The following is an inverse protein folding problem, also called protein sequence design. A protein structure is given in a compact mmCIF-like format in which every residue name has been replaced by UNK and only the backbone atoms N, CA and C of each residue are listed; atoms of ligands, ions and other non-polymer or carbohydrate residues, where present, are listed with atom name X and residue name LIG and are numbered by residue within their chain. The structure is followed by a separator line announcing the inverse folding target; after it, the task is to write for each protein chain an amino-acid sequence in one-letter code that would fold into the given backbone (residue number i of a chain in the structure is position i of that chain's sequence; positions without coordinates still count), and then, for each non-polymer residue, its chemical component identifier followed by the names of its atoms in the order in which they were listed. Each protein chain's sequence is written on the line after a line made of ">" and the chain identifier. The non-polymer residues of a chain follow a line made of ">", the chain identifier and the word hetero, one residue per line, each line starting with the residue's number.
data_IF_013074118787
#
_entry.id   IF_013074118787
#
_cell.length_a   1.000
_cell.length_b   1.000
_cell.length_c   1.000
_cell.angle_alpha   90.00
_cell.angle_beta   90.00
_cell.angle_gamma   90.00
#
_symmetry.space_group_name_H-M   'P 1'
#
loop_
_entity.id
_entity.type
_entity.pdbx_description
1 polymer ?
#
# COMPACT_ATOMS: atom_id res chain seq x y z
N UNK A 1 -9.67 -27.10 -17.77
CA UNK A 1 -9.36 -26.09 -16.76
C UNK A 1 -7.85 -26.23 -17.53
N UNK A 2 -7.97 -24.48 -17.44
CA UNK A 2 -6.54 -23.86 -17.54
C UNK A 2 -5.79 -24.70 -16.36
N UNK A 3 -4.37 -24.83 -16.62
CA UNK A 3 -3.48 -24.92 -15.37
C UNK A 3 -2.01 -23.92 -15.24
N UNK A 4 -2.17 -22.70 -14.44
CA UNK A 4 -1.24 -21.92 -13.93
C UNK A 4 -0.73 -22.08 -12.74
N UNK A 5 0.73 -21.45 -13.12
CA UNK A 5 1.60 -21.70 -12.33
C UNK A 5 1.97 -20.54 -10.65
N UNK A 6 1.96 -20.74 -9.84
CA UNK A 6 1.20 -20.20 -9.10
C UNK A 6 2.02 -20.24 -7.52
N UNK A 7 2.10 -18.78 -6.96
CA UNK A 7 3.22 -19.09 -5.73
C UNK A 7 2.10 -18.11 -4.92
N UNK A 8 1.32 -18.95 -3.38
CA UNK A 8 0.88 -17.65 -2.77
C UNK A 8 1.33 -17.07 -1.87
N UNK A 9 1.57 -15.77 -1.11
CA UNK A 9 2.60 -15.65 -0.23
C UNK A 9 1.86 -14.68 0.08
N UNK A 10 2.62 -14.12 1.67
CA UNK A 10 2.01 -13.17 2.92
C UNK A 10 2.62 -12.03 2.50
N UNK A 11 2.31 -10.78 1.60
CA UNK A 11 3.12 -9.75 1.50
C UNK A 11 2.92 -8.89 3.19
N UNK A 12 3.87 -8.49 4.24
CA UNK A 12 3.10 -8.02 5.08
C UNK A 12 2.09 -8.25 5.72
N UNK A 13 1.20 -7.35 5.52
CA UNK A 13 -0.09 -7.92 6.71
C UNK A 13 -1.30 -8.20 5.36
N UNK A 14 -0.85 -8.59 4.64
CA UNK A 14 -1.61 -8.92 3.05
C UNK A 14 -1.70 -10.51 2.46
N UNK A 15 -2.45 -10.97 2.11
CA UNK A 15 -2.40 -12.37 1.84
C UNK A 15 -2.80 -12.40 0.01
N UNK A 16 -1.62 -12.87 -0.89
CA UNK A 16 -2.36 -12.93 -2.81
C UNK A 16 -1.00 -13.95 -3.29
N UNK A 17 -1.73 -14.24 -4.66
CA UNK A 17 -0.89 -15.13 -5.56
C UNK A 17 -0.08 -14.09 -5.68
N UNK A 18 1.40 -14.60 -6.17
CA UNK A 18 2.00 -13.60 -6.95
C UNK A 18 2.59 -14.72 -8.27
N UNK A 19 2.35 -13.98 -9.22
CA UNK A 19 2.00 -14.63 -10.62
C UNK A 19 3.97 -14.01 -11.87
N UNK A 20 4.23 -14.96 -12.54
CA UNK A 20 4.93 -14.68 -13.41
C UNK A 20 3.87 -13.71 -14.83
N UNK A 21 4.54 -12.82 -14.91
CA UNK A 21 3.81 -12.18 -16.20
C UNK A 21 3.01 -13.18 -17.21
N UNK A 22 4.38 -13.78 -17.39
CA UNK A 22 4.15 -14.94 -19.06
C UNK A 22 3.64 -15.70 -18.60
N UNK A 23 2.74 -15.97 -17.32
CA UNK A 23 1.91 -17.20 -17.17
C UNK A 23 0.51 -16.70 -17.43
N UNK A 24 -0.08 -15.60 -17.32
CA UNK A 24 -0.73 -14.64 -17.66
C UNK A 24 -0.80 -14.56 -19.12
N UNK A 25 -2.68 -14.28 -19.62
CA UNK A 25 -2.25 -13.51 -20.62
C UNK A 25 -2.06 -11.86 -21.02
N UNK A 26 -1.84 -11.65 -22.33
CA UNK A 26 -0.89 -10.24 -22.81
C UNK A 26 -2.33 -9.53 -22.57
N UNK A 27 -3.53 -9.86 -22.83
CA UNK A 27 -4.81 -9.02 -23.45
C UNK A 27 -4.79 -8.80 -21.72
N UNK A 28 -4.90 -7.39 -21.51
CA UNK A 28 -5.26 -7.30 -20.31
C UNK A 28 -6.90 -7.60 -19.70
N UNK A 29 -7.80 -7.61 -20.44
CA UNK A 29 -9.41 -8.03 -20.43
C UNK A 29 -8.88 -9.83 -20.30
N UNK A 30 -8.90 -10.41 -21.06
CA UNK A 30 -8.76 -11.86 -20.80
C UNK A 30 -7.53 -12.20 -19.42
N UNK A 31 -6.61 -11.38 -19.10
CA UNK A 31 -5.79 -11.64 -17.81
C UNK A 31 -7.25 -10.74 -16.52
N UNK A 32 -7.59 -9.80 -16.66
CA UNK A 32 -8.38 -9.24 -15.42
C UNK A 32 -9.82 -10.84 -15.32
N UNK A 33 -10.17 -11.32 -16.41
CA UNK A 33 -11.18 -12.30 -16.22
C UNK A 33 -10.68 -13.63 -15.79
N UNK A 34 -9.52 -14.06 -16.02
CA UNK A 34 -8.67 -15.25 -15.57
C UNK A 34 -8.60 -14.97 -14.17
N UNK A 35 -8.06 -13.17 -13.30
CA UNK A 35 -7.38 -13.24 -12.24
C UNK A 35 -8.96 -13.50 -11.16
N UNK A 36 -9.79 -12.91 -12.25
CA UNK A 36 -11.51 -13.03 -11.18
C UNK A 36 -11.87 -14.33 -11.28
N UNK A 37 -11.55 -15.27 -12.39
CA UNK A 37 -12.10 -16.23 -11.71
C UNK A 37 -11.02 -17.37 -10.73
N UNK A 38 -9.72 -17.27 -10.91
CA UNK A 38 -8.91 -17.70 -9.97
C UNK A 38 -9.07 -17.59 -8.85
N UNK A 39 -9.76 -15.98 -8.57
CA UNK A 39 -9.69 -15.44 -7.18
C UNK A 39 -10.62 -16.22 -6.44
N UNK A 40 -11.96 -16.52 -7.13
CA UNK A 40 -13.42 -16.34 -7.25
C UNK A 40 -14.02 -15.62 -6.69
N UNK A 41 -13.71 -14.32 -7.83
CA UNK A 41 -14.36 -13.01 -7.42
C UNK A 41 -15.73 -13.28 -7.84
N UNK A 42 -16.88 -12.37 -7.35
CA UNK A 42 -18.52 -12.55 -7.25
C UNK A 42 -19.04 -13.05 -5.88
N UNK A 43 -18.13 -13.88 -5.10
CA UNK A 43 -18.63 -13.91 -4.07
C UNK A 43 -17.88 -13.68 -2.64
N UNK A 44 -19.07 -13.71 -1.56
CA UNK A 44 -18.40 -13.43 -0.16
C UNK A 44 -17.15 -13.76 0.39
N UNK A 45 -17.10 -15.12 0.17
CA UNK A 45 -16.38 -16.13 0.72
C UNK A 45 -15.32 -16.70 -0.31
N UNK A 46 -15.16 -15.93 -2.10
CA UNK A 46 -14.19 -16.49 -2.75
C UNK A 46 -14.41 -17.78 -2.47
N UNK A 47 -15.90 -18.72 -2.46
CA UNK A 47 -15.49 -19.81 -2.46
C UNK A 47 -14.95 -21.18 -3.51
N UNK A 48 -15.31 -20.74 -4.51
CA UNK A 48 -14.61 -21.16 -5.94
C UNK A 48 -13.18 -20.85 -6.46
N UNK A 49 -12.10 -20.21 -5.49
CA UNK A 49 -11.03 -20.04 -5.78
C UNK A 49 -10.22 -20.03 -4.67
N UNK A 50 -8.99 -19.00 -4.98
CA UNK A 50 -7.49 -19.00 -3.54
C UNK A 50 -7.98 -17.90 -3.12
N UNK A 51 -8.81 -16.88 -3.75
CA UNK A 51 -9.27 -15.65 -2.68
C UNK A 51 -9.48 -16.08 -1.14
N UNK A 52 -9.80 -15.49 -0.23
CA UNK A 52 -9.71 -15.59 1.44
C UNK A 52 -10.78 -14.38 1.88
N UNK A 53 -11.70 -14.14 1.04
CA UNK A 53 -13.54 -13.48 1.60
C UNK A 53 -13.29 -12.18 1.61
N UNK A 54 -11.60 -11.51 1.80
CA UNK A 54 -11.68 -9.79 2.62
C UNK A 54 -10.78 -9.71 1.31
N UNK A 55 -10.73 -7.84 1.32
CA UNK A 55 -9.86 -7.18 0.37
C UNK A 55 -8.49 -7.40 0.56
N UNK A 56 -8.17 -7.61 2.25
CA UNK A 56 -6.55 -7.76 2.26
C UNK A 56 -6.33 -9.43 2.11
N UNK A 57 -7.03 -10.21 1.81
CA UNK A 57 -6.81 -11.46 1.16
C UNK A 57 -7.00 -11.75 -0.55
N UNK A 58 -7.83 -10.99 -1.13
CA UNK A 58 -8.05 -10.66 -2.70
C UNK A 58 -7.12 -10.01 -3.06
N UNK A 59 -5.60 -10.21 -3.25
CA UNK A 59 -4.83 -9.51 -4.19
C UNK A 59 -4.32 -9.83 -5.02
N UNK A 60 -3.72 -9.32 -5.98
CA UNK A 60 -2.80 -10.26 -6.72
C UNK A 60 -1.14 -9.60 -7.32
N UNK A 61 -0.13 -9.80 -6.99
CA UNK A 61 1.18 -9.18 -7.59
C UNK A 61 1.54 -9.92 -8.75
N UNK A 62 1.94 -9.30 -9.91
CA UNK A 62 2.44 -9.98 -11.16
C UNK A 62 3.95 -9.13 -11.59
N UNK A 63 4.37 -10.02 -11.35
CA UNK A 63 6.11 -9.82 -11.69
C UNK A 63 6.85 -10.00 -13.14
N UNK A 64 7.60 -9.29 -13.65
CA UNK A 64 8.65 -9.79 -14.75
C UNK A 64 10.17 -9.16 -14.96
N UNK A 65 11.06 -10.00 -15.20
CA UNK A 65 11.86 -8.57 -15.54
C UNK A 65 12.03 -7.45 -15.82
N UNK A 66 12.50 -6.40 -15.13
CA UNK A 66 12.22 -5.10 -15.79
C UNK A 66 12.89 -4.68 -17.10
N UNK A 67 12.69 -3.76 -18.29
CA UNK A 67 13.63 -3.27 -18.86
C UNK A 67 14.31 -1.72 -18.66
N UNK A 68 13.72 -1.44 -17.76
CA UNK A 68 14.18 0.02 -16.92
C UNK A 68 15.22 -0.19 -16.20
N UNK A 69 16.68 0.89 -16.92
CA UNK A 69 17.85 0.37 -16.17
C UNK A 69 17.80 0.38 -14.74
N UNK A 70 16.93 1.82 -14.26
CA UNK A 70 16.97 1.19 -12.41
C UNK A 70 16.54 0.92 -12.09
N UNK A 71 15.84 -0.58 -12.65
CA UNK A 71 15.02 -1.78 -11.65
C UNK A 71 15.39 -2.79 -12.60
N UNK A 72 15.15 -4.12 -11.59
CA UNK A 72 16.07 -5.01 -12.00
C UNK A 72 14.51 -6.45 -12.35
N UNK A 73 13.09 -5.87 -11.49
CA UNK A 73 11.97 -6.14 -12.00
C UNK A 73 10.81 -5.36 -11.86
N UNK A 74 10.05 -5.41 -12.64
CA UNK A 74 8.62 -4.92 -12.90
C UNK A 74 7.81 -5.40 -11.91
N UNK A 75 6.62 -4.60 -11.13
CA UNK A 75 5.82 -5.03 -10.39
C UNK A 75 4.06 -4.32 -10.56
N UNK A 76 3.04 -5.43 -11.15
CA UNK A 76 1.76 -4.35 -11.14
C UNK A 76 1.12 -5.14 -10.21
N UNK A 77 0.87 -4.34 -9.55
CA UNK A 77 -0.28 -4.67 -8.33
C UNK A 77 -1.83 -5.05 -8.71
N UNK A 78 -2.96 -5.89 -8.46
CA UNK A 78 -4.04 -5.87 -8.69
C UNK A 78 -4.74 -6.26 -7.08
N UNK A 79 -5.84 -5.03 -7.48
CA UNK A 79 -6.95 -5.35 -6.15
C UNK A 79 -8.00 -6.55 -7.24
N UNK A 80 -8.28 -7.54 -6.51
CA UNK A 80 -9.52 -8.08 -6.93
C UNK A 80 -10.60 -7.63 -6.04
N UNK A 81 -11.75 -7.06 -6.66
CA UNK A 81 -12.87 -7.35 -5.61
C UNK A 81 -13.74 -8.12 -5.57
N UNK A 82 -14.32 -8.34 -3.71
CA UNK A 82 -14.41 -9.95 -3.25
C UNK A 82 -15.84 -10.35 -3.59
N UNK A 83 -16.53 -8.87 -3.73
CA UNK A 83 -18.05 -9.10 -3.98
C UNK A 83 -18.90 -8.81 -5.46
N UNK A 84 -18.05 -8.18 -6.28
CA UNK A 84 -17.83 -7.64 -7.79
C UNK A 84 -16.94 -8.55 -8.36
N UNK A 85 -17.46 -8.77 -9.37
CA UNK A 85 -16.50 -9.39 -11.07
C UNK A 85 -15.72 -7.97 -10.93
N UNK A 86 -14.48 -7.25 -10.49
CA UNK A 86 -14.07 -6.28 -10.87
C UNK A 86 -12.42 -6.42 -9.98
N UNK A 87 -11.93 -5.86 -11.04
CA UNK A 87 -10.87 -5.71 -10.79
C UNK A 87 -10.25 -3.75 -10.44
N UNK A 88 -8.82 -3.89 -10.22
CA UNK A 88 -8.33 -2.46 -10.14
C UNK A 88 -7.57 -2.42 -9.90
N UNK A 89 -6.27 -1.96 -10.81
CA UNK A 89 -4.91 -1.55 -11.10
C UNK A 89 -4.83 0.10 -10.68
N UNK A 90 -5.85 0.95 -10.64
CA UNK A 90 -5.11 2.05 -10.14
C UNK A 90 -4.17 2.04 -9.05
N UNK A 91 -4.48 1.41 -7.92
CA UNK A 91 -3.50 1.64 -6.40
C UNK A 91 -2.60 0.88 -6.51
N UNK A 92 -1.24 1.33 -6.04
CA UNK A 92 -0.23 0.93 -5.52
C UNK A 92 -0.81 -0.54 -4.17
N UNK A 93 0.38 -1.85 -3.53
CA UNK A 93 -0.04 -2.18 -2.39
C UNK A 93 1.48 -2.05 -2.02
N UNK A 94 1.67 -1.30 -0.60
CA UNK A 94 3.13 -1.58 -0.44
C UNK A 94 3.65 -2.87 0.75
N UNK A 95 2.07 -3.47 1.10
CA UNK A 95 1.92 -4.68 1.45
C UNK A 95 2.21 -5.88 0.95
N UNK A 96 2.04 -6.08 -0.22
CA UNK A 96 2.15 -6.79 -1.47
C UNK A 96 3.73 -6.85 -1.98
N UNK A 97 3.92 -5.62 -2.08
CA UNK A 97 5.51 -5.38 -2.64
C UNK A 97 6.16 -5.97 -1.49
N UNK A 98 6.05 -6.41 -0.35
CA UNK A 98 7.23 -7.07 0.79
C UNK A 98 7.32 -8.65 0.00
N UNK A 99 6.31 -9.00 -0.53
CA UNK A 99 6.30 -10.45 -1.39
C UNK A 99 7.48 -10.38 -3.09
N UNK A 100 7.47 -9.44 -3.62
CA UNK A 100 8.35 -9.18 -4.53
C UNK A 100 9.91 -9.84 -4.91
N UNK A 101 10.34 -9.02 -3.57
CA UNK A 101 12.09 -9.11 -3.48
C UNK A 101 11.89 -10.70 -3.26
N UNK A 102 11.84 -11.12 -2.43
CA UNK A 102 11.81 -12.69 -2.34
C UNK A 102 11.27 -13.55 -3.08
N UNK A 103 10.35 -13.21 -4.11
CA UNK A 103 9.44 -14.01 -5.06
C UNK A 103 10.66 -13.89 -6.14
N UNK A 104 11.26 -12.72 -6.37
CA UNK A 104 12.07 -12.53 -7.72
C UNK A 104 13.07 -13.07 -7.56
N UNK A 105 14.32 -13.42 -6.31
CA UNK A 105 15.14 -14.04 -6.09
C UNK A 105 14.63 -15.51 -6.17
N UNK A 106 13.73 -16.05 -5.66
CA UNK A 106 13.51 -17.72 -5.79
C UNK A 106 13.12 -17.86 -7.02
N UNK A 107 12.49 -16.95 -8.30
CA UNK A 107 12.31 -17.34 -9.84
C UNK A 107 13.23 -17.23 -10.47
N UNK A 108 14.59 -16.52 -9.76
CA UNK A 108 16.20 -16.42 -10.48
C UNK A 108 15.62 -15.12 -11.18
N UNK A 109 14.96 -14.42 -11.30
CA UNK A 109 14.66 -13.08 -11.90
C UNK A 109 15.86 -11.75 -11.31
N UNK A 110 16.57 -12.39 -10.06
CA UNK A 110 17.42 -11.16 -9.35
C UNK A 110 18.35 -12.71 -8.40
N UNK A 111 19.87 -12.38 -8.96
CA UNK A 111 20.89 -13.27 -8.43
C UNK A 111 21.18 -13.29 -7.00
N UNK A 112 21.14 -13.95 -5.89
CA UNK A 112 21.12 -13.67 -4.42
C UNK A 112 22.38 -12.96 -4.30
N UNK A 113 22.82 -12.47 -3.40
CA UNK A 113 23.74 -11.75 -2.88
C UNK A 113 24.04 -12.55 -1.14
N UNK A 114 25.11 -12.79 -0.45
CA UNK A 114 25.11 -13.36 0.90
C UNK A 114 24.51 -12.55 1.98
N UNK A 115 24.38 -12.37 2.58
CA UNK A 115 23.58 -11.69 3.69
C UNK A 115 22.23 -11.12 3.85
N UNK A 116 22.17 -10.18 2.08
CA UNK A 116 21.29 -9.31 1.69
C UNK A 116 21.32 -9.25 0.63
N UNK A 117 20.02 -9.63 -0.56
CA UNK A 117 20.13 -8.76 -1.46
C UNK A 117 19.40 -8.07 -1.82
N UNK A 118 19.60 -6.98 -2.45
CA UNK A 118 19.15 -6.01 -2.81
C UNK A 118 18.03 -6.30 -4.04
N UNK A 119 16.93 -5.62 -4.55
CA UNK A 119 16.02 -5.90 -5.15
C UNK A 119 15.19 -4.34 -5.90
N UNK A 120 15.71 -3.82 -7.12
CA UNK A 120 15.50 -2.74 -7.55
C UNK A 120 13.69 -3.03 -7.95
N UNK A 121 12.68 -2.23 -7.91
CA UNK A 121 12.06 -3.03 -8.32
C UNK A 121 10.72 -1.39 -8.70
N UNK A 122 10.45 -1.48 -9.91
CA UNK A 122 9.61 -0.63 -10.65
C UNK A 122 8.18 -0.76 -10.77
N UNK A 123 7.45 -0.12 -9.83
CA UNK A 123 5.94 -0.49 -10.05
C UNK A 123 5.20 0.04 -10.98
N UNK A 124 4.21 -0.68 -11.12
CA UNK A 124 3.95 -0.27 -13.13
C UNK A 124 2.90 0.18 -12.85
N UNK A 125 1.64 0.42 -11.84
CA UNK A 125 0.76 1.17 -11.16
C UNK A 125 0.86 2.32 -10.97
N UNK A 126 2.11 3.22 -10.63
CA UNK A 126 1.98 4.24 -10.39
C UNK A 126 3.63 5.12 -10.60
N UNK A 127 4.38 3.93 -11.76
CA UNK A 127 5.97 4.22 -12.02
C UNK A 127 6.99 4.32 -11.42
N UNK A 128 6.86 4.17 -9.51
CA UNK A 128 7.36 4.57 -8.45
C UNK A 128 8.54 3.21 -8.25
N UNK A 129 9.46 3.72 -7.91
CA UNK A 129 10.90 2.82 -7.57
C UNK A 129 10.81 2.81 -6.40
N UNK A 130 10.84 1.10 -6.01
CA UNK A 130 11.37 0.67 -4.70
C UNK A 130 12.65 -0.32 -4.72
N UNK A 131 13.53 -0.44 -3.39
CA UNK A 131 14.56 -0.79 -2.71
C UNK A 131 14.09 -1.63 -2.17
N UNK A 132 14.00 -3.08 -2.41
CA UNK A 132 13.91 -4.56 -1.69
C UNK A 132 14.92 -4.92 -0.63
N UNK A 133 15.56 -4.47 0.60
CA UNK A 133 16.16 -5.52 0.91
C UNK A 133 15.74 -6.83 1.94
N UNK A 134 16.23 -7.85 0.74
CA UNK A 134 15.68 -9.22 0.94
C UNK A 134 16.80 -10.22 1.82
N UNK A 135 16.73 -10.53 3.33
CA UNK A 135 17.63 -11.31 3.50
C UNK A 135 17.85 -12.66 3.28
N UNK A 136 19.32 -12.69 2.75
CA UNK A 136 19.47 -13.68 2.20
C UNK A 136 20.90 -14.49 2.99
N UNK A 137 20.95 -14.93 3.95
CA UNK A 137 22.35 -14.61 4.42
C UNK A 137 23.41 -15.90 4.16
N UNK A 138 22.70 -17.21 3.54
CA UNK A 138 23.25 -17.56 2.40
C UNK A 138 23.16 -18.25 1.12
N UNK A 139 23.11 -16.59 0.44
CA UNK A 139 22.79 -16.50 -0.84
C UNK A 139 21.83 -17.28 -1.24
N UNK A 140 20.38 -17.59 -0.18
CA UNK A 140 19.06 -18.26 -0.44
C UNK A 140 18.13 -17.30 0.57
N UNK A 141 16.83 -17.24 -0.23
CA UNK A 141 15.83 -16.55 0.88
C UNK A 141 15.55 -17.41 1.98
N UNK A 142 15.71 -16.35 3.14
CA UNK A 142 14.71 -17.10 4.42
C UNK A 142 14.02 -16.48 4.74
N UNK A 143 12.90 -16.92 5.59
CA UNK A 143 11.53 -16.34 5.63
C UNK A 143 11.68 -16.23 7.46
N UNK A 144 12.99 -17.03 8.28
CA UNK A 144 12.50 -17.37 9.53
C UNK A 144 13.96 -15.80 9.80
N UNK A 145 13.52 -15.42 10.88
CA UNK A 145 13.83 -14.23 11.97
C UNK A 145 13.14 -13.79 12.81
N UNK A 146 13.65 -12.82 13.42
CA UNK A 146 13.20 -12.09 15.13
C UNK A 146 12.35 -11.12 14.91
N UNK A 147 12.01 -10.66 13.39
CA UNK A 147 11.02 -9.41 13.09
C UNK A 147 9.76 -10.15 13.21
N UNK A 148 9.04 -9.00 14.11
CA UNK A 148 7.83 -8.85 14.70
C UNK A 148 7.48 -7.77 13.91
N UNK A 149 5.81 -7.87 13.53
CA UNK A 149 4.93 -6.82 12.78
C UNK A 149 3.66 -6.51 13.15
N UNK A 150 2.88 -5.60 13.59
CA UNK A 150 1.63 -5.39 13.91
C UNK A 150 0.71 -6.20 13.15
N UNK A 151 -0.15 -7.11 13.79
CA UNK A 151 -1.22 -7.78 12.94
C UNK A 151 -1.10 -8.99 12.20
N UNK A 152 0.24 -9.92 12.41
CA UNK A 152 0.71 -10.72 11.96
C UNK A 152 1.62 -11.93 13.29
N UNK A 153 1.20 -13.10 13.63
CA UNK A 153 1.59 -13.52 14.31
C UNK A 153 2.87 -14.05 14.31
N UNK A 154 3.88 -13.93 15.53
CA UNK A 154 5.20 -14.35 15.88
C UNK A 154 6.33 -13.58 15.17
N UNK A 155 7.40 -13.97 14.24
CA UNK A 155 8.06 -13.65 13.71
C UNK A 155 8.85 -13.87 12.63
N UNK A 156 9.48 -13.42 11.43
CA UNK A 156 10.18 -13.42 10.38
C UNK A 156 11.20 -12.40 9.90
N UNK A 157 11.98 -13.30 9.01
CA UNK A 157 12.82 -12.21 8.31
C UNK A 157 12.50 -10.97 8.11
N UNK A 158 13.02 -9.76 8.03
CA UNK A 158 12.90 -8.61 7.73
C UNK A 158 12.93 -8.24 6.25
N UNK A 159 12.55 -7.72 5.71
CA UNK A 159 12.16 -7.31 3.99
C UNK A 159 12.03 -5.98 4.49
N UNK A 160 13.31 -5.08 4.01
CA UNK A 160 13.25 -3.82 4.21
C UNK A 160 12.91 -3.02 2.87
N UNK A 161 11.84 -1.83 2.85
CA UNK A 161 11.20 -1.47 1.64
C UNK A 161 12.03 -0.11 1.80
N UNK A 162 12.82 0.24 0.93
CA UNK A 162 12.85 1.97 0.98
C UNK A 162 12.64 2.59 -0.84
N UNK A 163 11.55 3.55 -0.66
CA UNK A 163 10.82 4.15 -1.57
C UNK A 163 11.83 5.60 -1.83
N UNK A 164 12.10 5.47 -3.35
CA UNK A 164 13.13 6.44 -3.76
C UNK A 164 12.56 7.92 -4.54
N UNK A 165 11.78 7.30 -4.95
CA UNK A 165 11.07 8.41 -5.57
C UNK A 165 9.59 8.30 -5.35
N UNK A 166 8.68 8.17 -4.19
CA UNK A 166 7.51 8.53 -4.07
C UNK A 166 6.43 9.40 -4.23
N UNK A 167 6.85 10.85 -4.50
CA UNK A 167 6.58 11.68 -4.37
C UNK A 167 5.73 11.88 -5.89
N UNK A 168 4.38 12.59 -5.69
CA UNK A 168 3.21 12.75 -7.00
C UNK A 168 3.11 11.29 -7.86
N UNK A 169 2.72 10.55 -6.86
CA UNK A 169 3.02 8.60 -7.48
C UNK A 169 1.88 9.00 -8.41
N UNK A 170 0.51 9.70 -8.52
CA UNK A 170 -0.53 9.53 -9.09
C UNK A 170 -0.86 11.00 -9.53
N UNK A 171 -0.42 12.24 -9.36
CA UNK A 171 -0.73 13.40 -9.39
C UNK A 171 0.42 14.61 -9.98
N UNK A 172 2.06 13.73 -9.64
CA UNK A 172 2.80 14.61 -10.43
C UNK A 172 3.27 15.34 -9.53
N UNK A 173 2.66 15.69 -8.37
CA UNK A 173 2.85 16.92 -6.92
C UNK A 173 2.97 16.12 -5.83
N UNK A 174 4.13 16.12 -5.00
CA UNK A 174 4.23 15.69 -3.74
C UNK A 174 2.17 16.48 -2.80
N UNK A 175 2.56 18.01 -3.34
CA UNK A 175 1.06 18.46 -2.96
C UNK A 175 -0.02 19.32 -4.09
N UNK A 176 -0.72 18.20 -4.50
CA UNK A 176 -1.33 18.08 -6.04
C UNK A 176 -1.95 19.87 -6.06
N UNK A 177 -2.62 20.47 -4.74
CA UNK A 177 -3.09 21.47 -4.59
C UNK A 177 -2.25 22.61 -4.72
N UNK A 178 -0.96 22.61 -4.60
CA UNK A 178 -0.05 23.63 -4.68
C UNK A 178 0.30 23.92 -3.34
N UNK A 179 -0.84 23.55 -2.50
CA UNK A 179 -0.23 24.20 -0.79
C UNK A 179 -0.15 23.23 0.04
N UNK A 180 0.87 22.96 1.10
CA UNK A 180 1.05 22.30 2.46
C UNK A 180 -0.56 21.92 3.28
N UNK A 181 -1.17 22.63 3.36
CA UNK A 181 -2.97 22.85 3.76
C UNK A 181 -3.45 23.47 3.20
N UNK A 182 -5.05 23.00 2.67
CA UNK A 182 -5.72 23.45 1.74
C UNK A 182 -6.92 23.57 3.02
N UNK A 183 -8.45 24.61 2.70
CA UNK A 183 -9.81 24.33 3.43
C UNK A 183 -10.90 23.94 2.59
N UNK A 184 -11.29 22.54 2.94
CA UNK A 184 -12.50 22.28 2.22
C UNK A 184 -13.89 22.49 3.32
N UNK A 185 -14.99 22.99 2.98
CA UNK A 185 -15.92 23.06 3.47
C UNK A 185 -15.50 23.69 5.26
N UNK A 186 -14.41 24.79 5.10
CA UNK A 186 -14.08 25.34 6.49
C UNK A 186 -13.40 24.63 7.11
N UNK A 187 -13.16 23.27 7.00
CA UNK A 187 -12.00 21.94 7.09
C UNK A 187 -10.43 22.24 6.89
N UNK A 188 -9.63 22.64 8.12
CA UNK A 188 -8.13 22.63 7.52
C UNK A 188 -7.80 20.90 7.28
N UNK A 189 -7.18 20.81 6.30
CA UNK A 189 -6.64 19.44 5.43
C UNK A 189 -4.97 20.01 5.02
N UNK A 190 -4.48 18.62 4.80
CA UNK A 190 -3.04 18.51 3.80
C UNK A 190 -3.41 17.45 2.64
N UNK A 191 -3.83 17.98 1.23
CA UNK A 191 -3.82 17.14 0.13
C UNK A 191 -2.81 16.72 -0.30
N UNK A 192 -2.04 15.73 0.09
CA UNK A 192 -0.45 14.82 -0.58
C UNK A 192 -0.48 14.08 -1.17
N UNK A 193 0.27 13.42 -2.04
CA UNK A 193 0.87 12.23 -2.75
C UNK A 193 1.86 11.70 -2.29
N UNK A 194 2.21 10.91 -1.67
CA UNK A 194 3.33 10.43 -1.56
C UNK A 194 3.36 8.89 -1.38
N UNK A 195 3.61 8.29 -2.45
CA UNK A 195 3.39 6.93 -2.65
C UNK A 195 1.54 6.35 -2.61
N UNK A 196 1.32 7.15 -1.95
CA UNK A 196 -0.57 7.45 -2.03
C UNK A 196 -1.64 8.60 -2.08
N UNK A 197 -2.03 9.13 -2.68
CA UNK A 197 -3.15 9.93 -2.69
C UNK A 197 -3.92 9.95 -1.48
N UNK A 198 -3.39 11.44 -0.50
CA UNK A 198 -4.14 11.12 0.94
C UNK A 198 -5.02 12.25 0.96
N UNK A 199 -6.10 12.53 1.23
CA UNK A 199 -6.76 14.04 2.55
C UNK A 199 -6.22 13.61 3.45
N UNK A 200 -5.59 14.70 4.11
CA UNK A 200 -5.26 14.47 6.22
C UNK A 200 -6.18 15.38 6.66
N UNK A 201 -6.93 14.91 7.72
CA UNK A 201 -7.20 15.68 8.47
C UNK A 201 -7.11 15.35 9.86
N UNK A 202 -6.88 16.50 11.15
CA UNK A 202 -7.11 16.72 12.34
C UNK A 202 -8.77 15.64 12.90
N UNK A 203 -8.35 14.76 13.44
CA UNK A 203 -10.20 14.24 14.19
C UNK A 203 -10.93 15.07 14.92
N UNK A 204 -10.59 15.92 15.15
CA UNK A 204 -11.04 16.66 16.10
C UNK A 204 -12.12 17.84 15.60
N UNK A 205 -11.77 18.42 14.61
CA UNK A 205 -12.41 19.03 13.09
C UNK A 205 -13.30 18.25 12.47
N UNK A 206 -13.74 17.22 12.76
CA UNK A 206 -14.57 16.36 12.40
C UNK A 206 -15.89 15.41 13.42
N UNK A 207 -15.12 16.21 15.00
CA UNK A 207 -16.20 15.91 16.16
C UNK A 207 -16.05 14.05 16.31
N UNK A 208 -14.47 14.10 16.12
CA UNK A 208 -13.90 12.63 16.39
C UNK A 208 -12.58 12.58 17.70
N UNK A 209 -12.26 11.89 18.41
CA UNK A 209 -11.17 11.51 19.58
C UNK A 209 -10.01 11.39 18.63
N UNK A 210 -9.78 10.17 17.61
CA UNK A 210 -8.76 9.74 16.63
C UNK A 210 -8.68 8.58 17.06
N UNK A 211 -8.77 8.35 18.09
CA UNK A 211 -9.07 6.58 18.64
C UNK A 211 -9.95 5.87 19.15
N UNK A 212 -11.49 5.95 18.23
CA UNK A 212 -12.66 5.13 18.50
C UNK A 212 -11.98 3.97 17.19
N UNK A 213 -12.42 2.78 17.94
CA UNK A 213 -12.05 1.17 17.21
C UNK A 213 -12.85 1.35 15.68
N UNK A 214 -12.34 1.01 14.63
CA UNK A 214 -12.75 0.73 13.30
C UNK A 214 -14.27 0.92 13.11
N UNK A 215 -14.93 -0.01 14.47
CA UNK A 215 -16.21 -0.50 14.23
C UNK A 215 -16.98 0.76 14.79
N UNK A 216 -16.75 1.38 15.72
CA UNK A 216 -17.67 2.70 15.90
C UNK A 216 -17.40 3.39 14.77
N UNK A 217 -16.26 3.62 13.93
CA UNK A 217 -15.99 4.50 12.93
C UNK A 217 -17.08 4.05 11.60
N UNK A 218 -17.38 3.04 11.64
CA UNK A 218 -17.79 2.43 10.27
C UNK A 218 -19.14 2.24 10.48
N UNK A 219 -19.96 2.63 11.88
CA UNK A 219 -20.96 2.45 12.58
C UNK A 219 -21.67 3.91 12.23
N UNK A 220 -20.77 4.88 12.55
CA UNK A 220 -21.22 6.14 12.56
C UNK A 220 -21.45 6.86 10.81
N UNK A 221 -22.82 6.48 10.31
CA UNK A 221 -23.00 6.68 9.01
C UNK A 221 -22.97 8.33 8.59
N UNK A 222 -23.62 9.15 9.98
CA UNK A 222 -23.30 10.46 9.56
C UNK A 222 -21.95 11.26 9.42
N UNK A 223 -20.69 10.58 9.91
CA UNK A 223 -19.58 10.74 9.99
C UNK A 223 -18.85 10.26 8.67
N UNK A 224 -19.50 9.12 8.03
CA UNK A 224 -19.01 8.84 6.70
C UNK A 224 -19.35 9.73 5.61
N UNK A 225 -20.71 9.86 6.01
CA UNK A 225 -21.37 10.66 4.78
C UNK A 225 -20.73 12.48 4.65
N UNK A 226 -20.10 12.57 5.92
CA UNK A 226 -19.50 13.98 5.54
C UNK A 226 -18.01 13.49 5.02
N UNK A 227 -17.36 12.64 5.67
CA UNK A 227 -15.78 12.25 5.33
C UNK A 227 -15.62 12.24 3.13
N UNK A 228 -17.00 11.39 3.23
CA UNK A 228 -17.12 10.50 1.72
C UNK A 228 -17.11 12.12 0.95
N UNK A 229 -17.78 13.13 1.37
CA UNK A 229 -18.26 14.97 0.68
C UNK A 229 -16.97 15.39 0.14
N UNK A 230 -16.03 15.51 1.72
CA UNK A 230 -14.81 16.39 2.09
C UNK A 230 -13.66 14.92 0.89
N UNK A 231 -14.05 13.98 0.36
CA UNK A 231 -13.33 13.01 -0.07
C UNK A 231 -13.35 13.74 -1.84
N UNK A 232 -14.56 13.58 -2.01
CA UNK A 232 -15.25 14.04 -3.30
C UNK A 232 -14.42 15.28 -3.80
N UNK A 233 -14.80 16.46 -3.14
CA UNK A 233 -14.27 17.47 -3.18
C UNK A 233 -12.42 17.75 -3.11
N UNK A 234 -11.75 16.76 -2.18
CA UNK A 234 -10.42 16.77 -2.31
C UNK A 234 -10.02 15.79 -3.70
N UNK A 235 -10.44 14.81 -4.18
CA UNK A 235 -10.16 14.33 -5.10
C UNK A 235 -9.95 15.72 -6.75
N UNK A 236 -11.20 16.02 -6.42
CA UNK A 236 -11.21 17.51 -7.29
C UNK A 236 -10.46 18.19 -7.08
N UNK A 237 -9.99 18.73 -5.97
CA UNK A 237 -8.77 19.87 -6.19
C UNK A 237 -7.43 18.89 -6.12
N UNK A 238 -7.36 17.75 -5.72
CA UNK A 238 -6.05 16.80 -6.25
C UNK A 238 -5.84 17.18 -7.62
N UNK A 239 -6.95 17.39 -8.80
CA UNK A 239 -6.52 17.20 -10.15
C UNK A 239 -7.07 15.48 -10.49
N UNK A 240 -7.98 14.48 -9.23
CA UNK A 240 -7.72 13.28 -9.42
C UNK A 240 -9.21 12.79 -10.44
N UNK A 241 -10.02 14.23 -10.97
CA UNK A 241 -11.24 14.03 -11.25
C UNK A 241 -12.58 13.79 -10.40
N UNK A 242 -13.75 12.97 -11.20
CA UNK A 242 -14.15 12.27 -10.36
C UNK A 242 -14.19 11.19 -9.60
N UNK A 243 -13.94 10.77 -8.32
CA UNK A 243 -13.15 9.93 -7.31
C UNK A 243 -14.42 9.20 -6.58
N UNK A 244 -15.86 9.45 -6.88
CA UNK A 244 -17.21 8.66 -6.82
C UNK A 244 -16.59 6.93 -6.29
N UNK A 245 -16.33 6.74 -7.93
CA UNK A 245 -16.10 5.14 -8.00
C UNK A 245 -14.93 4.59 -8.12
N UNK A 246 -13.73 5.48 -7.57
CA UNK A 246 -12.49 5.64 -6.83
C UNK A 246 -12.03 4.82 -5.91
N UNK A 247 -11.10 4.11 -5.22
CA UNK A 247 -10.24 4.07 -4.02
C UNK A 247 -9.49 5.19 -3.60
N UNK A 248 -9.31 6.14 -4.36
CA UNK A 248 -7.86 7.83 -4.26
C UNK A 248 -9.22 8.52 -4.26
N UNK A 249 -8.23 10.01 -3.42
CA UNK A 249 -7.69 9.64 -2.56
C UNK A 249 -7.88 9.03 -1.38
N UNK A 250 -7.29 8.91 -0.38
CA UNK A 250 -8.02 8.05 1.62
C UNK A 250 -7.82 8.70 1.80
N UNK A 251 -9.02 9.04 3.29
CA UNK A 251 -9.23 9.72 3.55
C UNK A 251 -8.51 9.50 5.18
N UNK A 252 -7.91 10.26 5.38
CA UNK A 252 -6.76 10.04 7.13
C UNK A 252 -7.25 10.85 8.03
N UNK A 253 -7.57 10.38 9.10
CA UNK A 253 -7.64 11.25 10.23
C UNK A 253 -6.57 10.81 11.20
N UNK A 254 -6.36 12.18 11.73
CA UNK A 254 -4.65 12.26 12.61
C UNK A 254 -5.13 12.89 14.17
N UNK A 255 -4.36 12.70 15.35
CA UNK A 255 -4.53 12.65 16.43
C UNK A 255 -3.22 12.64 17.29
N UNK A 256 -3.17 13.19 18.46
CA UNK A 256 -2.16 13.04 19.60
C UNK A 256 -2.00 11.84 19.75
N UNK A 257 -0.42 11.13 19.52
CA UNK A 257 -0.09 9.51 19.90
C UNK A 257 -1.05 9.23 21.16
N UNK A 258 -1.26 8.15 21.48
CA UNK A 258 -1.42 7.77 23.13
C UNK A 258 -0.21 6.90 23.59
N UNK A 259 0.10 5.94 22.59
CA UNK A 259 0.95 4.91 23.15
C UNK A 259 2.77 4.64 22.90
N UNK A 260 2.96 6.30 23.30
CA UNK A 260 4.15 7.10 22.67
C UNK A 260 5.06 6.95 21.41
N UNK A 261 4.01 6.79 20.22
CA UNK A 261 4.26 6.73 19.44
C UNK A 261 4.84 8.43 18.89
N UNK A 262 4.88 9.06 17.87
CA UNK A 262 4.53 9.81 16.41
C UNK A 262 3.34 10.76 16.58
N UNK A 263 2.32 9.74 16.08
CA UNK A 263 0.77 10.57 15.50
C UNK A 263 0.25 9.05 15.58
N UNK A 264 -1.17 9.71 15.62
CA UNK A 264 -2.01 8.59 15.93
C UNK A 264 -3.03 8.36 14.79
N UNK A 265 -3.52 7.75 13.66
CA UNK A 265 -3.94 8.04 12.52
C UNK A 265 -5.25 6.74 12.63
N UNK A 266 -6.15 7.35 11.74
CA UNK A 266 -7.12 6.50 11.46
C UNK A 266 -7.09 6.16 9.76
N UNK A 267 -6.89 5.29 9.19
CA UNK A 267 -6.92 5.38 7.45
C UNK A 267 -8.18 4.73 6.76
N UNK A 268 -8.47 5.45 5.48
CA UNK A 268 -9.70 4.47 5.51
C UNK A 268 -9.91 4.18 4.23
N UNK A 269 -10.45 2.96 3.43
CA UNK A 269 -10.39 2.36 2.21
C UNK A 269 -11.81 1.84 1.57
N UNK A 270 -11.66 3.63 0.94
CA UNK A 270 -12.54 4.38 1.54
C UNK A 270 -13.12 5.05 2.66
N UNK A 271 -14.45 3.89 2.11
CA UNK A 271 -15.52 3.85 2.98
C UNK A 271 -15.54 3.21 4.44
N UNK A 272 -14.68 2.37 4.88
CA UNK A 272 -14.39 1.54 5.72
C UNK A 272 -13.09 1.93 6.47
N UNK A 273 -13.11 2.28 7.47
CA UNK A 273 -11.63 2.02 8.30
C UNK A 273 -11.08 1.24 8.55
N UNK A 274 -10.02 0.81 7.91
CA UNK A 274 -8.58 0.11 8.15
C UNK A 274 -8.74 -0.09 9.51
N UNK A 275 -7.76 -1.56 9.46
CA UNK A 275 -7.92 -1.87 11.01
C UNK A 275 -6.40 -2.22 11.65
N UNK A 276 -5.71 -1.68 10.83
CA UNK A 276 -3.92 -1.22 10.80
C UNK A 276 -3.82 -0.06 9.88
N UNK A 277 -2.66 -0.01 9.11
CA UNK A 277 -2.40 1.16 8.50
C UNK A 277 -1.67 0.22 6.98
N UNK A 278 -1.94 1.00 6.53
CA UNK A 278 -1.51 0.65 4.95
C UNK A 278 0.11 1.58 4.30
N UNK A 279 1.29 0.66 4.10
CA UNK A 279 2.28 0.82 3.64
C UNK A 279 2.69 2.34 3.13
N UNK A 280 2.23 2.53 1.97
CA UNK A 280 1.94 3.79 1.09
C UNK A 280 1.26 4.53 1.83
N UNK A 281 -0.14 4.57 2.64
CA UNK A 281 0.21 5.29 3.27
C UNK A 281 0.97 6.07 4.58
N UNK A 282 1.29 5.01 5.31
CA UNK A 282 2.60 5.54 5.94
C UNK A 282 3.58 6.49 5.82
N UNK A 283 4.32 5.69 4.47
CA UNK A 283 5.08 6.74 3.84
C UNK A 283 4.45 8.49 4.01
N UNK A 284 3.32 8.83 3.42
CA UNK A 284 3.16 10.07 3.12
C UNK A 284 2.75 10.61 4.60
N UNK A 285 2.22 9.89 5.52
CA UNK A 285 1.87 10.55 6.73
C UNK A 285 3.47 10.84 7.30
N UNK A 286 4.33 10.20 7.25
CA UNK A 286 5.47 10.03 7.97
C UNK A 286 6.14 11.21 7.01
N UNK A 287 6.29 11.54 5.67
CA UNK A 287 6.14 12.86 5.10
C UNK A 287 6.00 14.28 5.60
N UNK A 288 4.70 14.05 5.71
CA UNK A 288 3.92 14.86 6.53
C UNK A 288 4.35 15.46 7.84
N UNK A 289 4.43 14.79 8.74
CA UNK A 289 5.18 15.17 10.30
C UNK A 289 5.99 15.69 10.02
N UNK A 290 7.20 15.78 8.86
CA UNK A 290 7.89 16.95 8.92
C UNK A 290 7.91 17.61 7.73
N UNK A 291 6.90 18.05 6.98
CA UNK A 291 6.50 19.13 6.05
C UNK A 291 5.99 20.32 6.57
N UNK A 292 6.65 21.19 7.19
CA UNK A 292 5.87 22.29 7.44
C UNK A 292 4.82 23.18 6.89
N UNK A 293 3.95 23.55 8.02
CA UNK A 293 2.74 23.95 7.48
C UNK A 293 1.66 22.83 7.39
N UNK A 294 1.91 21.61 7.20
CA UNK A 294 0.90 20.71 7.24
C UNK A 294 0.11 20.36 8.11
N UNK A 295 -1.36 19.90 8.00
CA UNK A 295 -2.02 19.63 9.57
C UNK A 295 -1.75 18.77 10.61
N UNK A 296 -0.17 17.91 10.39
CA UNK A 296 -0.04 17.10 11.41
C UNK A 296 1.26 17.91 11.71
N UNK A 297 2.27 18.23 11.20
CA UNK A 297 3.12 19.16 11.64
C UNK A 297 2.57 20.62 12.72
N UNK A 298 1.44 21.01 12.16
CA UNK A 298 1.04 22.10 13.00
C UNK A 298 0.51 20.68 14.17
N UNK A 299 -0.47 19.90 14.02
CA UNK A 299 -0.29 19.03 15.58
C UNK A 299 0.43 18.85 16.46
N UNK A 300 1.67 19.00 15.85
CA UNK A 300 2.59 18.56 16.20
C UNK A 300 3.81 19.38 17.02
N UNK A 301 3.06 20.78 16.88
CA UNK A 301 3.55 21.62 17.11
C UNK A 301 4.92 22.48 16.36
N UNK A 302 4.92 22.16 15.20
CA UNK A 302 5.85 22.48 14.20
C UNK A 302 6.92 21.58 13.61
N UNK A 303 7.39 21.89 12.56
CA UNK A 303 8.78 21.28 12.32
C UNK A 303 10.22 21.51 13.36
N UNK A 304 10.57 20.90 13.65
CA UNK A 304 11.98 21.25 14.46
C UNK A 304 13.01 20.75 13.60
N UNK A 305 14.23 21.22 14.15
CA UNK A 305 15.76 20.88 13.99
C UNK A 305 16.20 20.28 15.31
N UNK A 306 17.21 18.64 14.38
CA UNK A 306 17.26 18.07 13.23
C UNK A 306 15.80 17.36 12.91
N UNK A 307 15.49 17.76 12.13
CA UNK A 307 14.02 16.87 11.31
C UNK A 307 14.33 15.61 11.55
N UNK A 308 12.94 15.37 11.79
CA UNK A 308 12.87 13.53 12.20
C UNK A 308 13.25 12.83 11.34
N UNK A 309 13.96 11.41 11.93
CA UNK A 309 14.47 10.49 11.04
C UNK A 309 13.92 9.37 11.24
N UNK A 310 12.59 9.24 12.62
CA UNK A 310 12.34 7.79 13.05
C UNK A 310 10.98 8.55 13.18
N UNK A 311 9.83 8.03 12.30
CA UNK A 311 8.24 8.24 12.70
C UNK A 311 7.31 6.95 13.00
N UNK A 312 7.08 6.93 14.32
CA UNK A 312 6.10 5.48 15.02
C UNK A 312 4.85 5.88 14.72
N UNK A 313 4.09 5.71 13.75
CA UNK A 313 2.76 5.51 13.51
C UNK A 313 2.04 4.53 14.39
N UNK A 314 0.83 5.61 14.72
CA UNK A 314 -0.23 4.27 15.82
C UNK A 314 -1.57 3.97 14.79
N UNK A 315 -1.49 2.66 14.86
CA UNK A 315 -2.66 3.05 14.07
C UNK A 315 -3.77 1.52 15.16
N UNK A 316 -5.16 1.63 14.37
CA UNK A 316 -5.59 0.75 15.47
C UNK A 316 -5.61 -1.33 15.97
N UNK A 317 -4.32 -1.76 15.60
CA UNK A 317 -3.71 -2.76 15.64
C UNK A 317 -2.35 -2.51 16.52
N UNK A 318 -2.06 -1.57 16.76
CA UNK A 318 -0.44 -1.16 16.77
C UNK A 318 0.33 0.13 16.23
N UNK A 319 1.72 -0.05 15.63
CA UNK A 319 2.16 1.07 15.27
C UNK A 319 2.99 0.75 14.24
N UNK A 320 3.44 1.59 12.88
CA UNK A 320 4.45 1.41 12.08
C UNK A 320 5.06 2.50 12.34
N UNK A 321 6.82 1.51 12.39
CA UNK A 321 7.93 2.72 12.15
C UNK A 321 8.04 2.70 10.63
N UNK A 322 8.39 4.03 10.63
CA UNK A 322 8.93 4.33 9.47
C UNK A 322 10.10 5.38 8.97
N UNK A 323 11.22 4.92 8.64
CA UNK A 323 12.60 5.55 8.95
C UNK A 323 12.91 6.77 7.31
N UNK A 324 12.75 7.71 7.72
CA UNK A 324 13.35 8.95 7.18
C UNK A 324 14.81 9.03 6.46
N UNK A 325 15.08 9.48 5.25
CA UNK A 325 16.96 9.69 5.08
C UNK A 325 15.96 11.31 4.68
N UNK A 326 17.45 11.64 4.21
CA UNK A 326 16.73 13.13 3.46
C UNK A 326 18.59 13.06 2.80
N UNK A 327 18.28 12.99 0.90
CA UNK A 327 19.03 13.42 0.12
C UNK A 327 18.85 14.65 -0.59
N UNK A 328 20.01 14.54 -1.66
CA UNK A 328 19.86 15.92 -1.92
C UNK A 328 20.98 16.54 -1.58
N UNK A 329 21.37 17.81 -2.19
CA UNK A 329 22.61 18.74 -1.39
C UNK A 329 22.31 19.53 -0.01
N UNK A 330 20.94 19.98 -0.09
CA UNK A 330 20.34 20.22 0.87
C UNK A 330 19.12 19.19 2.09
N UNK A 331 19.24 18.00 1.44
CA UNK A 331 18.16 17.16 1.96
C UNK A 331 17.11 17.36 1.43
N UNK A 332 16.79 17.65 0.07
CA UNK A 332 15.44 18.59 -0.46
C UNK A 332 14.45 17.16 -0.82
N UNK A 333 15.42 16.20 -0.78
CA UNK A 333 14.49 14.51 -1.35
C UNK A 333 14.50 13.69 -0.50
N UNK A 334 13.30 13.80 0.20
CA UNK A 334 12.69 12.43 1.28
C UNK A 334 12.83 11.32 0.85
N UNK A 335 13.55 9.88 1.38
CA UNK A 335 13.25 9.11 0.91
C UNK A 335 12.74 8.36 2.16
N UNK A 336 11.53 7.36 2.29
CA UNK A 336 11.19 6.99 3.52
C UNK A 336 11.06 5.13 3.37
N UNK A 337 11.84 4.62 4.60
CA UNK A 337 12.00 2.96 4.67
C UNK A 337 11.21 2.71 5.55
N UNK A 338 10.73 1.54 5.16
CA UNK A 338 9.74 0.61 6.05
C UNK A 338 10.33 -1.04 6.62
N UNK A 339 10.30 -1.17 7.55
CA UNK A 339 10.89 -3.10 7.49
C UNK A 339 9.29 -3.47 8.16
N UNK A 340 9.79 -4.65 6.81
CA UNK A 340 7.83 -5.48 7.29
C UNK A 340 8.81 -6.82 7.27
N UNK A 341 7.49 -8.15 7.27
CA UNK A 341 7.89 -9.47 6.73
C UNK A 341 7.22 -9.82 5.33
N UNK A 342 7.66 -10.98 4.64
CA UNK A 342 7.19 -11.70 4.38
C UNK A 342 7.13 -13.36 4.13
N UNK A 343 6.10 -14.11 3.72
CA UNK A 343 6.45 -15.61 3.74
C UNK A 343 5.88 -16.35 2.19
N UNK A 344 6.73 -17.66 1.96
CA UNK A 344 5.97 -18.16 1.44
C UNK A 344 5.09 -19.06 1.94
N UNK A 345 4.04 -18.99 1.16
CA UNK A 345 2.61 -20.37 1.59
C UNK A 345 2.55 -21.47 0.99
N UNK A 346 2.16 -20.95 -0.05
CA UNK A 346 2.06 -21.94 -1.28
C UNK A 346 2.98 -21.83 -2.14
N UNK A 347 3.42 -23.27 -2.95
CA UNK A 347 3.88 -22.83 -4.45
C UNK A 347 2.97 -24.24 -5.53
N UNK A 348 2.90 -24.06 -6.41
CA UNK A 348 2.00 -24.55 -7.12
C UNK A 348 1.40 -24.62 -8.69
N UNK A 349 -0.14 -24.82 -8.72
CA UNK A 349 -0.41 -24.79 -10.17
C UNK A 349 -1.79 -24.57 -9.18
N UNK A 350 -2.60 -23.05 -9.56
CA UNK A 350 -4.35 -23.10 -9.69
C UNK A 350 -5.01 -23.30 -10.89
N UNK A 351 -5.89 -23.65 -10.82
CA UNK A 351 -6.86 -24.12 -11.89
C UNK A 351 -8.08 -22.75 -12.19
N UNK A 352 -8.40 -22.59 -13.52
CA UNK A 352 -9.44 -21.96 -13.86
C UNK A 352 -10.01 -22.74 -14.88
N UNK A 353 -11.37 -22.47 -14.96
CA UNK A 353 -12.41 -22.76 -15.71
C UNK A 353 -11.51 -22.33 -16.94
N UNK A 354 -11.83 -23.49 -18.09
CA UNK A 354 -11.94 -22.76 -19.73
C UNK A 354 -12.79 -21.67 -19.86
N UNK A 355 -12.03 -20.27 -20.16
CA UNK A 355 -13.75 -19.43 -20.60
C UNK A 355 -14.02 -20.02 -21.85
N UNK A 356 -15.16 -20.22 -21.63
CA UNK A 356 -16.04 -20.08 -22.78
C UNK A 356 -15.81 -18.82 -23.96
N UNK A 357 -15.90 -18.54 -24.44
CA UNK A 357 -15.38 -17.51 -25.42
C UNK A 357 -16.75 -17.03 -25.52
N UNK A 358 -17.28 -15.71 -24.80
CA UNK A 358 -18.34 -15.14 -25.20
C UNK A 358 -18.36 -14.71 -27.07
N UNK A 359 -19.24 -15.95 -27.78
CA UNK A 359 -19.22 -15.57 -28.79
C UNK A 359 -20.01 -13.73 -29.05
N UNK A 360 -19.25 -13.76 -30.09
CA UNK A 360 -18.91 -11.87 -30.25
C UNK A 360 -20.41 -11.14 -30.82
#
# INVERSE_FOLDING_TARGET
>A
MQRIPCVLMRGGTSKGPVFLAWDLPDSIEQRDELLLNLMGSGHELEIDGIGGGSPQTSKVAIVSPSLHPDADVDYLFVQVMVSQRRVDTAPNCGNMLCAVGPFAVEQGLVKASKGRTLVRIRNLNTGTFVNAEVYTPEGTVSYEGDTAIDGVPGTAAPVQLTFLDAAGSKTGKLFPTGQTQDVIDGIPMTCIDMAMPMMIIEAGQLGKRGDESPAELDADKAFLGRLESLRLQAGLAMGLGDVSDKVIPKPVLVSTAKAGGTIQVRYFMPHNCHRALAITGSIGLATACVTDGSVIAQLLGGVSEPRLKHVRIEHPSGGIDVVLSYTGAQGETIRASVVRTSRRLFSGYVYAAASRRLAG
#
